data_IF_170195186341
#
_entry.id   IF_170195186341
#
_cell.length_a   1.000
_cell.length_b   1.000
_cell.length_c   1.000
_cell.angle_alpha   90.00
_cell.angle_beta   90.00
_cell.angle_gamma   90.00
#
_symmetry.space_group_name_H-M   'P 1'
#
loop_
_entity.id
_entity.type
_entity.pdbx_description
1 polymer ?
#
# COMPACT_ATOMS: atom_id res chain seq x y z
N UNK A 1 14.07 -39.83 66.97
CA UNK A 1 14.99 -39.69 67.60
C UNK A 1 15.50 -38.36 66.80
N UNK A 2 15.32 -37.21 66.78
CA UNK A 2 15.94 -35.65 65.88
C UNK A 2 17.15 -35.67 65.45
N UNK A 3 17.56 -34.79 64.94
CA UNK A 3 19.28 -34.08 64.48
C UNK A 3 19.32 -34.53 62.74
N UNK A 4 20.13 -33.82 62.25
CA UNK A 4 20.07 -32.70 61.61
C UNK A 4 20.60 -32.45 60.34
N UNK A 5 19.51 -32.06 59.46
CA UNK A 5 20.34 -30.59 58.72
C UNK A 5 21.70 -30.62 58.11
N UNK A 6 21.82 -30.34 56.96
CA UNK A 6 22.70 -29.02 56.27
C UNK A 6 22.53 -29.03 55.06
N UNK A 7 22.10 -28.00 54.21
CA UNK A 7 22.02 -27.03 52.97
C UNK A 7 22.82 -27.62 51.89
N UNK A 8 22.31 -27.19 50.35
CA UNK A 8 22.50 -26.74 49.22
C UNK A 8 21.84 -26.06 48.73
N UNK A 9 20.89 -25.11 48.31
CA UNK A 9 20.32 -24.26 47.69
C UNK A 9 20.62 -24.81 45.97
N UNK A 10 19.77 -24.43 45.35
CA UNK A 10 19.59 -23.92 44.31
C UNK A 10 18.09 -24.22 43.58
N UNK A 11 16.93 -22.89 43.80
CA UNK A 11 16.00 -23.03 42.70
C UNK A 11 16.69 -22.94 41.28
N UNK A 12 15.98 -22.88 40.27
CA UNK A 12 14.63 -22.62 39.74
C UNK A 12 13.84 -22.99 38.57
N UNK A 13 12.63 -23.95 38.73
CA UNK A 13 11.43 -23.44 38.53
C UNK A 13 10.98 -23.27 36.87
N UNK A 14 11.15 -24.22 36.75
CA UNK A 14 10.13 -25.06 34.72
C UNK A 14 8.67 -24.49 35.38
N UNK A 15 8.46 -23.06 35.11
CA UNK A 15 7.49 -22.24 34.51
C UNK A 15 6.50 -23.22 33.14
N UNK A 16 5.32 -23.54 33.22
CA UNK A 16 4.94 -23.97 32.11
C UNK A 16 4.72 -23.15 31.11
N UNK A 17 5.21 -23.39 29.87
CA UNK A 17 4.75 -22.54 28.97
C UNK A 17 3.49 -23.27 28.24
N UNK A 18 2.71 -22.30 28.55
CA UNK A 18 1.29 -22.16 27.71
C UNK A 18 1.26 -22.40 25.89
N UNK A 19 0.68 -23.64 25.89
CA UNK A 19 0.35 -23.94 24.29
C UNK A 19 -0.66 -22.83 23.91
N UNK A 20 -0.06 -22.04 23.27
CA UNK A 20 -0.90 -20.70 22.03
C UNK A 20 -0.88 -21.76 20.76
N UNK A 21 -1.83 -22.48 20.57
CA UNK A 21 -2.22 -23.24 19.29
C UNK A 21 -2.93 -22.28 18.41
N UNK A 22 -1.73 -21.48 17.25
CA UNK A 22 -2.37 -20.38 16.32
C UNK A 22 -2.62 -21.50 14.98
N UNK A 23 -3.45 -21.98 15.12
CA UNK A 23 -4.29 -22.07 13.23
C UNK A 23 -4.22 -20.81 12.06
N UNK A 24 -3.72 -20.90 11.29
CA UNK A 24 -4.20 -19.77 10.05
C UNK A 24 -4.08 -20.93 8.81
N UNK A 25 -4.88 -21.21 8.28
CA UNK A 25 -5.07 -21.61 6.97
C UNK A 25 -4.28 -20.63 5.60
N UNK A 26 -3.86 -21.44 4.95
CA UNK A 26 -4.08 -20.91 3.25
C UNK A 26 -3.56 -22.13 2.75
N UNK A 27 -4.54 -22.88 2.33
CA UNK A 27 -3.90 -23.94 1.18
C UNK A 27 -3.82 -23.02 0.04
N UNK A 28 -2.54 -22.96 -0.87
CA UNK A 28 -2.71 -22.99 -2.31
C UNK A 28 -3.23 -24.26 -2.99
N UNK A 29 -4.41 -24.42 -3.59
CA UNK A 29 -5.45 -25.76 -4.21
C UNK A 29 -4.50 -25.24 -5.80
N UNK A 30 -3.45 -25.80 -5.58
CA UNK A 30 -2.95 -26.57 -7.23
C UNK A 30 -3.71 -27.87 -7.97
N UNK A 31 -4.80 -27.86 -8.89
CA UNK A 31 -5.68 -28.90 -8.63
C UNK A 31 -5.10 -29.71 -9.80
N UNK A 32 -3.91 -30.65 -9.30
CA UNK A 32 -3.60 -31.90 -10.03
C UNK A 32 -3.26 -32.94 -9.00
N UNK A 33 -3.89 -33.82 -9.17
CA UNK A 33 -3.85 -35.45 -9.21
C UNK A 33 -3.10 -35.69 -7.49
N UNK A 34 -4.02 -35.73 -6.83
CA UNK A 34 -3.84 -36.35 -5.10
C UNK A 34 -2.78 -37.82 -5.17
N UNK A 35 -1.44 -37.13 -5.18
CA UNK A 35 -0.25 -37.86 -4.71
C UNK A 35 0.90 -37.09 -4.16
N UNK A 36 1.24 -37.10 -2.99
CA UNK A 36 2.43 -36.44 -2.71
C UNK A 36 2.60 -34.78 -2.48
N UNK A 37 1.63 -34.49 -1.30
CA UNK A 37 1.32 -33.22 -1.01
C UNK A 37 3.24 -32.85 0.11
N UNK A 38 4.31 -32.01 -0.60
CA UNK A 38 4.92 -31.81 0.62
C UNK A 38 4.19 -31.19 1.17
N UNK A 39 4.10 -30.58 2.23
CA UNK A 39 4.01 -29.63 3.54
C UNK A 39 5.32 -29.36 3.56
N UNK A 40 5.39 -28.13 3.11
CA UNK A 40 7.49 -27.09 3.07
C UNK A 40 6.63 -26.16 4.32
N UNK A 41 7.05 -26.20 5.19
CA UNK A 41 7.56 -25.36 6.37
C UNK A 41 8.34 -24.08 6.51
N UNK A 42 8.16 -22.77 5.80
CA UNK A 42 8.46 -21.74 5.86
C UNK A 42 8.68 -20.82 6.60
N UNK A 43 10.07 -20.79 7.13
CA UNK A 43 10.26 -20.17 8.59
C UNK A 43 10.53 -18.59 7.94
N UNK A 44 9.23 -17.88 8.75
CA UNK A 44 9.01 -16.53 8.51
C UNK A 44 10.40 -15.63 9.07
N UNK A 45 10.90 -14.68 8.19
CA UNK A 45 12.24 -13.21 9.05
C UNK A 45 11.36 -13.61 10.55
N UNK A 46 12.29 -13.21 10.97
CA UNK A 46 11.80 -12.80 12.34
C UNK A 46 11.73 -11.53 12.46
N UNK A 47 10.19 -10.93 12.78
CA UNK A 47 9.86 -9.69 13.44
C UNK A 47 8.88 -9.41 11.80
N UNK A 48 8.43 -10.48 11.30
CA UNK A 48 7.75 -10.52 9.93
C UNK A 48 6.62 -9.91 10.52
N UNK A 49 5.59 -8.63 9.89
CA UNK A 49 4.64 -7.96 10.36
C UNK A 49 3.76 -8.10 9.37
N UNK A 50 3.90 -8.55 7.91
CA UNK A 50 3.35 -8.93 6.83
C UNK A 50 3.77 -9.62 5.31
N UNK A 51 2.91 -10.51 4.81
CA UNK A 51 3.67 -10.78 4.16
C UNK A 51 2.86 -10.61 2.32
N UNK A 52 3.37 -9.92 1.56
CA UNK A 52 2.94 -9.45 -0.05
C UNK A 52 3.08 -10.60 -0.78
N UNK A 53 2.86 -10.37 -2.13
CA UNK A 53 3.20 -11.22 -2.84
C UNK A 53 4.41 -11.08 -3.33
N UNK A 54 4.71 -10.14 -3.14
CA UNK A 54 6.06 -10.22 -4.21
C UNK A 54 7.57 -10.34 -2.33
N UNK A 55 6.84 -9.66 -1.52
CA UNK A 55 8.15 -10.16 -0.49
C UNK A 55 7.59 -10.14 1.18
N UNK A 56 8.00 -10.10 2.30
CA UNK A 56 8.28 -10.01 3.07
C UNK A 56 8.32 -9.00 3.77
N UNK A 57 7.38 -8.13 4.69
CA UNK A 57 7.69 -7.10 5.78
C UNK A 57 8.01 -7.66 6.84
N UNK A 58 9.48 -7.19 7.51
CA UNK A 58 9.70 -7.57 8.38
C UNK A 58 9.93 -6.42 9.35
N UNK A 59 9.79 -5.81 10.79
CA UNK A 59 9.92 -4.26 11.29
C UNK A 59 11.95 -4.55 12.07
N UNK A 60 12.55 -4.10 11.68
CA UNK A 60 13.99 -3.75 11.85
C UNK A 60 14.17 -2.61 13.13
N UNK A 61 13.03 -2.02 13.14
CA UNK A 61 13.40 -1.20 14.47
C UNK A 61 11.89 -0.71 14.89
N UNK A 62 11.81 0.68 15.71
CA UNK A 62 10.34 1.13 16.00
C UNK A 62 10.34 2.15 14.55
N UNK A 63 10.86 2.38 13.79
CA UNK A 63 10.88 3.53 12.97
C UNK A 63 10.82 2.82 11.81
N UNK A 64 11.67 1.54 11.36
CA UNK A 64 12.01 0.93 10.13
C UNK A 64 11.79 -0.21 10.20
N UNK A 65 11.18 -0.18 8.77
CA UNK A 65 10.95 -1.85 8.02
C UNK A 65 12.10 -2.24 7.01
N UNK A 66 12.45 -3.48 6.58
CA UNK A 66 12.82 -4.16 5.89
C UNK A 66 11.56 -4.84 4.74
N UNK A 67 11.98 -4.71 3.84
CA UNK A 67 11.22 -5.38 2.62
C UNK A 67 12.22 -6.50 2.26
N UNK A 68 12.15 -7.59 2.10
CA UNK A 68 12.47 -8.35 1.73
C UNK A 68 11.56 -9.38 0.77
N UNK A 69 12.73 -9.57 -0.39
CA UNK A 69 11.74 -10.62 -1.56
C UNK A 69 11.25 -11.92 -0.74
N UNK A 70 10.48 -12.54 -1.64
CA UNK A 70 9.99 -13.66 -1.06
C UNK A 70 10.73 -15.32 -1.59
N UNK A 71 11.13 -16.14 -0.76
CA UNK A 71 12.18 -17.22 -1.11
C UNK A 71 11.36 -18.42 -1.19
N UNK A 72 11.41 -19.38 -2.08
CA UNK A 72 11.27 -21.10 -2.01
C UNK A 72 12.64 -21.64 -2.28
N UNK A 73 12.85 -22.49 -1.19
CA UNK A 73 13.70 -23.41 -1.32
C UNK A 73 13.90 -24.22 -2.85
N UNK A 74 14.53 -24.47 -3.62
CA UNK A 74 14.90 -24.71 -4.66
C UNK A 74 13.91 -24.60 -5.81
N UNK A 75 14.04 -23.29 -5.46
CA UNK A 75 12.87 -22.67 -6.76
C UNK A 75 13.52 -21.17 -7.65
N UNK A 76 14.48 -21.16 -7.56
CA UNK A 76 15.40 -19.72 -7.95
C UNK A 76 14.72 -19.30 -9.08
N UNK A 77 13.78 -19.87 -10.40
CA UNK A 77 13.44 -19.04 -10.94
C UNK A 77 12.45 -18.24 -10.77
N UNK A 78 11.41 -18.45 -9.53
CA UNK A 78 10.32 -17.72 -8.94
C UNK A 78 11.73 -16.51 -7.94
N UNK A 79 12.15 -17.31 -7.11
CA UNK A 79 12.69 -16.36 -6.47
C UNK A 79 13.82 -15.24 -7.42
N UNK A 80 14.14 -15.81 -8.21
CA UNK A 80 14.51 -14.37 -9.45
C UNK A 80 13.96 -13.46 -9.46
N UNK A 81 12.67 -13.58 -9.89
CA UNK A 81 11.30 -13.09 -10.20
C UNK A 81 11.27 -11.84 -8.77
N UNK A 82 10.48 -12.17 -7.70
CA UNK A 82 10.98 -11.61 -6.50
C UNK A 82 11.80 -10.81 -6.03
N UNK A 83 12.87 -11.33 -6.59
CA UNK A 83 14.30 -9.96 -6.66
C UNK A 83 13.97 -8.76 -7.64
N UNK A 84 13.88 -9.57 -8.56
CA UNK A 84 13.25 -8.35 -9.74
C UNK A 84 12.43 -7.48 -9.28
N UNK A 85 11.56 -8.11 -8.65
CA UNK A 85 9.89 -7.19 -8.52
C UNK A 85 10.56 -6.20 -7.25
N UNK A 86 11.30 -6.95 -6.01
CA UNK A 86 11.50 -5.84 -4.98
C UNK A 86 13.13 -4.64 -6.24
N UNK A 87 13.37 -5.22 -6.78
CA UNK A 87 14.48 -4.33 -7.57
C UNK A 87 13.76 -3.31 -8.61
N UNK A 88 12.85 -3.78 -9.14
CA UNK A 88 11.96 -2.35 -10.01
C UNK A 88 11.57 -1.63 -8.79
N UNK A 89 10.72 -1.76 -7.47
CA UNK A 89 10.27 -0.83 -6.45
C UNK A 89 11.39 -0.36 -6.37
N UNK A 90 12.75 -0.48 -5.97
CA UNK A 90 13.42 -0.20 -5.62
C UNK A 90 14.04 0.92 -6.65
N UNK A 91 13.82 1.18 -7.72
CA UNK A 91 13.97 1.90 -8.46
C UNK A 91 13.39 2.93 -8.82
N UNK A 92 11.96 3.14 -8.35
CA UNK A 92 10.94 3.92 -8.61
C UNK A 92 10.98 4.76 -7.49
N UNK A 93 11.01 4.14 -5.95
CA UNK A 93 12.05 5.08 -4.80
C UNK A 93 12.83 6.21 -4.92
N UNK A 94 14.00 5.08 -5.91
CA UNK A 94 15.04 5.82 -6.13
C UNK A 94 14.48 7.10 -7.71
N UNK A 95 13.94 6.85 -8.43
CA UNK A 95 13.52 7.81 -9.12
C UNK A 95 12.82 9.06 -8.81
N UNK A 96 11.97 8.18 -7.66
CA UNK A 96 10.96 9.65 -6.84
C UNK A 96 11.61 10.57 -5.68
N UNK A 97 12.73 9.99 -5.37
CA UNK A 97 13.44 10.45 -4.22
C UNK A 97 12.64 10.85 -3.12
N UNK A 98 12.68 11.83 -2.42
CA UNK A 98 11.72 12.28 -1.05
C UNK A 98 10.72 13.14 -1.59
N UNK A 99 9.82 12.70 -1.49
CA UNK A 99 8.47 13.43 -0.90
C UNK A 99 7.31 13.62 -0.40
N UNK A 100 6.83 14.28 -0.12
CA UNK A 100 6.16 14.63 0.73
C UNK A 100 4.70 13.32 1.14
N UNK A 101 4.17 12.85 0.09
CA UNK A 101 3.13 12.02 0.04
C UNK A 101 3.25 10.50 -0.24
N UNK A 102 5.15 10.38 -0.33
CA UNK A 102 5.57 8.94 -0.62
C UNK A 102 6.46 8.38 0.70
N UNK A 103 6.15 7.36 1.51
CA UNK A 103 6.79 6.15 2.21
C UNK A 103 7.96 6.67 2.20
N UNK A 104 9.20 7.55 3.25
CA UNK A 104 10.29 7.68 3.05
C UNK A 104 11.12 6.31 2.89
N UNK A 105 11.87 6.38 1.49
CA UNK A 105 12.67 5.24 1.37
C UNK A 105 14.30 5.49 1.81
N UNK A 106 14.91 4.64 2.64
CA UNK A 106 15.74 4.58 3.86
C UNK A 106 17.19 3.70 3.18
N UNK A 107 17.01 3.62 1.88
CA UNK A 107 18.29 3.12 1.04
C UNK A 107 17.49 1.78 1.08
N UNK A 108 18.71 0.44 0.16
CA UNK A 108 18.97 -0.54 0.14
C UNK A 108 19.79 -1.10 1.67
N UNK A 109 19.02 -2.25 1.81
CA UNK A 109 19.06 -3.18 3.26
C UNK A 109 20.24 -4.11 2.63
N UNK A 110 20.00 -4.92 1.66
CA UNK A 110 21.12 -5.74 1.53
C UNK A 110 20.84 -6.08 -0.20
N UNK A 111 21.96 -5.98 -0.95
CA UNK A 111 22.67 -5.76 -2.19
C UNK A 111 22.26 -7.16 -2.98
N UNK A 112 22.28 -8.00 -2.46
CA UNK A 112 22.58 -9.68 -2.73
C UNK A 112 20.84 -10.12 -3.00
N UNK A 113 20.15 -9.94 -2.22
CA UNK A 113 18.48 -10.15 -1.97
C UNK A 113 17.90 -8.84 -2.89
N UNK A 114 18.77 -7.70 -3.16
CA UNK A 114 17.41 -6.36 -3.20
C UNK A 114 16.84 -6.03 -2.06
N UNK A 115 16.84 -6.47 -1.05
CA UNK A 115 15.86 -6.10 -0.04
C UNK A 115 15.98 -4.60 0.35
N UNK A 116 14.87 -4.01 0.59
CA UNK A 116 15.19 -2.43 0.78
C UNK A 116 14.39 -1.94 1.62
N UNK A 117 14.85 -0.80 2.33
CA UNK A 117 14.80 -0.16 3.97
C UNK A 117 13.11 1.05 3.71
N UNK A 118 12.41 1.05 4.11
CA UNK A 118 11.35 1.78 4.02
C UNK A 118 11.27 2.24 5.90
N UNK A 119 10.58 4.28 6.27
CA UNK A 119 10.06 4.35 7.16
C UNK A 119 9.14 3.03 7.34
N UNK A 120 8.89 3.10 9.01
CA UNK A 120 7.60 2.55 9.47
C UNK A 120 6.86 3.47 9.79
N UNK A 121 5.35 3.09 9.12
CA UNK A 121 4.34 3.83 9.58
C UNK A 121 3.55 3.35 10.49
N UNK A 122 3.55 3.63 11.53
CA UNK A 122 3.18 3.44 12.79
C UNK A 122 1.59 3.17 12.77
N UNK A 123 1.04 4.08 12.21
CA UNK A 123 -0.73 4.13 12.10
C UNK A 123 -1.15 3.42 11.06
N UNK A 124 -0.57 2.50 10.31
CA UNK A 124 -0.85 1.62 9.39
C UNK A 124 -1.30 2.09 8.08
N UNK A 125 -2.38 1.39 7.34
CA UNK A 125 -2.97 1.35 6.18
C UNK A 125 -4.22 2.19 6.24
N UNK A 126 -4.23 3.54 5.33
CA UNK A 126 -5.70 3.94 5.61
C UNK A 126 -6.56 3.30 5.68
N UNK A 127 -6.88 2.20 5.02
CA UNK A 127 -7.81 1.16 5.14
C UNK A 127 -8.63 1.06 6.58
N UNK A 128 -7.48 0.29 6.97
CA UNK A 128 -7.30 0.36 8.84
C UNK A 128 -7.39 1.01 9.59
N UNK A 129 -6.95 2.22 9.37
CA UNK A 129 -7.01 3.91 9.71
C UNK A 129 -8.14 4.81 9.85
N UNK A 130 -9.26 4.36 8.32
CA UNK A 130 -10.11 5.00 8.47
C UNK A 130 -11.22 4.27 9.49
N UNK A 131 -11.20 2.99 10.08
CA UNK A 131 -11.80 1.70 10.11
C UNK A 131 -11.89 2.23 11.82
N UNK A 132 -11.09 2.31 12.48
CA UNK A 132 -10.61 2.20 13.93
C UNK A 132 -10.22 3.45 14.39
N UNK A 133 -10.84 4.66 13.35
CA UNK A 133 -10.85 6.27 13.70
C UNK A 133 -11.70 6.81 13.31
N UNK A 134 -12.51 7.89 14.51
CA UNK A 134 -13.47 8.54 14.07
C UNK A 134 -13.12 9.57 13.08
N UNK A 135 -14.11 10.48 12.68
CA UNK A 135 -13.94 10.80 11.34
C UNK A 135 -13.41 12.27 11.42
N UNK A 136 -12.15 12.76 10.80
CA UNK A 136 -12.00 13.91 11.27
C UNK A 136 -12.51 15.18 10.53
N UNK A 137 -12.10 16.49 10.88
CA UNK A 137 -13.02 17.38 10.05
C UNK A 137 -12.52 17.87 8.58
N UNK A 138 -13.13 18.33 8.48
CA UNK A 138 -13.77 18.24 6.51
C UNK A 138 -12.18 19.12 6.57
N UNK A 139 -11.83 19.43 7.40
CA UNK A 139 -10.56 20.32 6.41
C UNK A 139 -9.59 19.46 6.66
N UNK A 140 -9.17 18.53 7.48
CA UNK A 140 -7.87 17.61 7.80
C UNK A 140 -8.45 16.61 6.32
N UNK A 141 -9.70 16.49 5.84
CA UNK A 141 -10.15 15.40 4.91
C UNK A 141 -9.90 16.04 3.58
N UNK A 142 -9.81 17.13 3.43
CA UNK A 142 -9.41 18.18 2.33
C UNK A 142 -8.27 18.12 2.16
N UNK A 143 -7.58 18.32 3.11
CA UNK A 143 -5.89 18.29 2.71
C UNK A 143 -5.11 17.11 2.57
N UNK A 144 -5.85 16.03 3.57
CA UNK A 144 -5.65 14.46 3.15
C UNK A 144 -5.50 14.36 1.29
N UNK A 145 -7.14 14.43 0.79
CA UNK A 145 -7.53 14.59 -0.48
C UNK A 145 -6.14 15.30 -1.03
N UNK A 146 -5.94 16.36 -0.86
CA UNK A 146 -5.61 17.47 -1.78
C UNK A 146 -3.94 16.37 -2.01
N UNK A 147 -3.13 16.12 -1.05
CA UNK A 147 -1.86 15.60 -0.58
C UNK A 147 -1.88 14.30 -1.65
N UNK A 148 -2.80 13.77 -2.16
CA UNK A 148 -2.98 12.10 -2.34
C UNK A 148 -2.91 12.71 -3.94
N UNK A 149 -3.81 13.22 -4.30
CA UNK A 149 -3.90 14.30 -6.13
C UNK A 149 -2.31 14.69 -6.02
N UNK A 150 -1.78 15.74 -5.30
CA UNK A 150 -0.49 16.06 -5.95
C UNK A 150 0.42 14.64 -5.62
N UNK A 151 0.64 14.22 -4.89
CA UNK A 151 1.31 12.91 -5.19
C UNK A 151 1.21 11.93 -6.08
N UNK A 152 -0.10 11.37 -6.83
CA UNK A 152 0.06 10.74 -8.04
C UNK A 152 0.52 11.72 -8.88
N UNK A 153 -0.10 12.72 -9.00
CA UNK A 153 0.05 13.83 -10.02
C UNK A 153 2.04 13.48 -10.28
N UNK A 154 2.43 14.06 -9.22
CA UNK A 154 4.01 13.69 -9.34
C UNK A 154 4.70 12.53 -9.28
N UNK A 155 4.37 11.07 -8.82
CA UNK A 155 4.31 10.35 -9.73
C UNK A 155 4.14 10.11 -11.08
N UNK A 156 2.82 10.47 -11.75
CA UNK A 156 3.05 10.14 -13.18
C UNK A 156 4.24 11.42 -13.87
N UNK A 157 4.54 12.55 -13.07
CA UNK A 157 5.44 13.26 -13.80
C UNK A 157 6.47 13.05 -13.85
N UNK A 158 6.92 11.32 -13.31
CA UNK A 158 8.13 11.05 -13.36
C UNK A 158 8.10 9.70 -14.15
N UNK A 159 7.28 9.60 -14.60
CA UNK A 159 7.08 8.95 -15.76
C UNK A 159 7.00 6.77 -15.23
N UNK A 160 5.48 7.23 -14.14
CA UNK A 160 5.31 6.19 -13.98
C UNK A 160 4.10 5.86 -13.28
N UNK A 161 3.43 4.71 -13.59
CA UNK A 161 2.22 4.08 -13.27
C UNK A 161 2.11 3.64 -12.21
N UNK A 162 1.27 3.23 -11.34
CA UNK A 162 1.02 2.76 -9.95
C UNK A 162 0.86 1.30 -10.14
N UNK A 163 -0.65 1.26 -11.31
CA UNK A 163 -1.57 0.34 -11.35
C UNK A 163 -2.56 -0.64 -10.64
N UNK A 164 -1.77 -0.61 -9.13
CA UNK A 164 -2.45 -0.99 -7.90
C UNK A 164 -3.35 0.33 -7.01
N UNK A 165 -3.60 1.31 -7.31
CA UNK A 165 -3.92 2.29 -6.51
C UNK A 165 -5.57 2.00 -5.50
N UNK A 166 -5.01 1.63 -4.37
CA UNK A 166 -6.18 0.69 -3.72
C UNK A 166 -5.73 1.69 -1.95
N UNK A 167 -6.74 1.92 -0.76
CA UNK A 167 -6.55 2.13 0.26
C UNK A 167 -5.59 1.60 1.25
N UNK A 168 -5.44 0.46 1.03
CA UNK A 168 -4.59 -0.73 1.65
C UNK A 168 -2.46 -0.19 1.10
N UNK A 169 -3.07 0.81 0.13
CA UNK A 169 -1.35 0.77 -0.73
C UNK A 169 -1.23 2.15 0.06
N UNK A 170 -2.10 2.83 0.29
CA UNK A 170 -2.04 4.00 1.36
C UNK A 170 -1.80 3.85 2.95
N UNK A 171 -0.67 4.03 3.18
CA UNK A 171 -0.55 4.51 4.92
C UNK A 171 -0.30 5.88 5.46
N UNK A 172 -0.46 5.66 6.54
CA UNK A 172 -0.76 7.03 7.54
C UNK A 172 0.45 7.23 8.38
N UNK A 173 1.17 7.65 7.83
CA UNK A 173 2.55 8.66 8.69
C UNK A 173 2.54 9.61 9.21
N UNK A 174 2.71 10.13 10.31
CA UNK A 174 3.23 11.79 10.80
C UNK A 174 1.09 12.31 10.69
N UNK A 175 0.15 11.48 10.44
CA UNK A 175 -0.81 12.28 10.58
C UNK A 175 -0.79 12.71 9.13
N UNK A 176 -0.07 11.98 8.25
CA UNK A 176 -0.18 12.58 6.63
C UNK A 176 -0.26 11.00 5.90
N UNK A 177 -1.16 11.06 4.84
CA UNK A 177 -1.35 10.25 4.17
C UNK A 177 0.18 9.91 3.54
N UNK A 178 0.75 9.28 2.87
CA UNK A 178 1.65 8.32 2.12
C UNK A 178 1.36 7.39 1.12
N UNK A 179 1.85 7.37 0.03
CA UNK A 179 1.78 6.07 -0.96
C UNK A 179 2.73 5.20 -1.14
N UNK A 180 2.51 3.80 -0.84
CA UNK A 180 3.55 3.01 -0.67
C UNK A 180 3.12 1.82 -1.47
N UNK A 181 4.12 0.60 -1.89
CA UNK A 181 4.36 -0.78 -2.20
C UNK A 181 3.93 -0.59 -4.24
N UNK A 182 4.69 -0.06 -4.34
CA UNK A 182 5.09 -0.12 -6.18
C UNK A 182 5.57 -1.85 -6.30
N UNK A 183 4.45 -2.65 -6.33
CA UNK A 183 4.45 -4.29 -6.38
C UNK A 183 4.13 -4.13 -7.93
N UNK A 184 3.07 -3.83 -8.29
CA UNK A 184 3.21 -3.89 -10.17
C UNK A 184 3.13 -2.53 -11.04
N UNK A 185 4.25 -1.94 -11.07
CA UNK A 185 4.45 -0.49 -11.11
C UNK A 185 4.19 -0.94 -13.04
N UNK A 186 4.57 0.05 -13.65
CA UNK A 186 5.25 0.78 -14.97
C UNK A 186 5.83 1.63 -15.02
N UNK A 187 6.71 1.45 -15.61
CA UNK A 187 8.24 2.69 -15.45
C UNK A 187 8.34 3.26 -17.18
N UNK A 188 8.29 4.45 -17.07
CA UNK A 188 8.80 4.43 -18.87
C UNK A 188 9.89 5.63 -18.26
N UNK A 189 10.83 6.00 -19.93
CA UNK A 189 11.92 6.68 -20.01
C UNK A 189 11.60 8.17 -19.42
N UNK A 190 11.92 9.17 -19.23
CA UNK A 190 12.00 10.11 -18.63
C UNK A 190 11.74 11.40 -20.00
N UNK A 191 11.51 10.47 -21.39
CA UNK A 191 11.50 11.32 -22.68
C UNK A 191 10.40 10.60 -23.25
N UNK A 192 9.35 10.07 -22.12
CA UNK A 192 8.27 9.25 -22.89
C UNK A 192 7.08 10.29 -23.47
N UNK A 193 6.55 10.10 -23.61
CA UNK A 193 5.04 10.56 -24.07
C UNK A 193 3.93 10.10 -22.97
N UNK A 194 3.91 10.44 -22.01
CA UNK A 194 2.85 10.06 -20.98
C UNK A 194 1.48 9.93 -21.79
N UNK A 195 1.45 11.36 -22.05
CA UNK A 195 -0.40 11.61 -22.30
C UNK A 195 -0.67 10.99 -23.79
N UNK A 196 0.50 10.26 -24.40
CA UNK A 196 0.15 9.42 -25.25
C UNK A 196 -0.08 7.78 -25.41
N UNK A 197 0.71 7.42 -24.07
CA UNK A 197 0.60 6.65 -23.24
C UNK A 197 -0.88 6.12 -22.67
N UNK A 198 -1.60 7.12 -21.92
CA UNK A 198 -2.55 7.35 -21.14
C UNK A 198 -3.69 7.23 -22.70
N UNK A 199 -3.42 7.74 -23.55
CA UNK A 199 -5.01 8.04 -24.51
C UNK A 199 -4.71 6.73 -25.73
N UNK A 200 -3.87 6.04 -25.34
CA UNK A 200 -3.72 4.48 -26.43
C UNK A 200 -4.02 3.19 -25.11
N UNK A 201 -3.51 3.30 -23.98
CA UNK A 201 -3.48 2.82 -22.72
C UNK A 201 -4.73 2.79 -22.21
N UNK A 202 -5.95 1.80 -21.91
CA UNK A 202 -6.98 1.75 -21.21
C UNK A 202 -6.08 1.50 -19.83
N UNK A 203 -5.21 0.87 -19.12
CA UNK A 203 -5.08 -0.04 -18.21
C UNK A 203 -4.45 1.43 -17.72
N UNK A 204 -3.54 2.55 -18.41
CA UNK A 204 -3.21 3.91 -17.52
C UNK A 204 -4.08 4.46 -16.61
N UNK A 205 -5.41 4.53 -16.98
CA UNK A 205 -5.94 5.26 -16.14
C UNK A 205 -6.71 4.60 -15.22
N UNK A 206 -6.41 3.22 -15.20
CA UNK A 206 -6.65 2.09 -13.79
C UNK A 206 -5.95 3.32 -12.52
N UNK A 207 -5.31 4.18 -12.21
CA UNK A 207 -4.50 4.46 -11.44
C UNK A 207 -5.97 6.29 -10.95
N UNK A 208 -6.50 6.37 -11.79
CA UNK A 208 -7.23 7.50 -12.54
C UNK A 208 -8.83 6.96 -11.17
N UNK A 209 -8.89 5.65 -11.72
CA UNK A 209 -10.00 5.24 -10.82
C UNK A 209 -9.82 4.47 -10.05
N UNK A 210 -8.70 4.24 -9.07
CA UNK A 210 -8.18 3.85 -7.81
C UNK A 210 -8.04 5.34 -6.80
N UNK A 211 -7.42 6.18 -7.43
CA UNK A 211 -7.57 7.52 -6.64
C UNK A 211 -8.63 8.12 -6.67
N UNK A 212 -9.89 7.97 -7.72
CA UNK A 212 -11.15 8.19 -7.03
C UNK A 212 -11.96 7.52 -6.06
N UNK A 213 -11.65 5.99 -5.72
CA UNK A 213 -12.10 5.21 -4.55
C UNK A 213 -11.08 5.64 -3.59
N UNK A 214 -9.83 5.94 -3.54
CA UNK A 214 -8.93 6.71 -2.08
C UNK A 214 -9.56 8.41 -1.84
N UNK A 215 -9.98 9.41 -2.56
CA UNK A 215 -10.61 10.40 -2.33
C UNK A 215 -12.10 10.47 -1.92
N UNK A 216 -12.95 8.71 -2.43
CA UNK A 216 -13.87 8.90 -1.60
C UNK A 216 -13.81 7.98 -0.36
N UNK A 217 -12.69 7.32 0.02
CA UNK A 217 -12.72 6.92 1.25
C UNK A 217 -12.09 7.72 2.33
N UNK A 218 -11.64 8.69 2.07
CA UNK A 218 -11.04 10.21 2.91
C UNK A 218 -12.81 11.05 3.02
N UNK A 219 -13.22 11.50 1.63
CA UNK A 219 -14.28 12.08 1.31
C UNK A 219 -15.78 11.45 2.28
N UNK A 220 -16.03 10.15 2.68
CA UNK A 220 -17.25 9.58 3.66
C UNK A 220 -16.21 9.27 4.56
N UNK A 221 -15.22 8.93 4.80
CA UNK A 221 -14.42 8.22 5.76
C UNK A 221 -14.83 6.34 5.98
N UNK A 222 -14.41 6.29 4.98
CA UNK A 222 -15.22 4.86 4.76
C UNK A 222 -14.73 3.98 3.29
N UNK A 223 -13.84 3.05 3.75
CA UNK A 223 -13.04 2.45 3.08
C UNK A 223 -14.14 2.18 1.78
N UNK A 224 -13.82 2.03 0.68
CA UNK A 224 -13.93 1.98 -0.84
C UNK A 224 -12.78 1.43 -1.84
N UNK A 225 -12.68 0.32 -2.68
CA UNK A 225 -12.51 0.47 -3.49
C UNK A 225 -12.99 -0.76 -4.65
N UNK A 226 -12.25 -0.47 -5.87
CA UNK A 226 -12.53 -1.11 -7.28
C UNK A 226 -11.68 -2.20 -7.87
N UNK A 227 -11.64 -3.13 -7.70
CA UNK A 227 -10.55 -4.10 -8.83
C UNK A 227 -11.35 -3.97 -9.67
N UNK A 228 -10.34 -3.06 -11.41
CA UNK A 228 -10.33 -2.83 -12.55
C UNK A 228 -10.11 -4.51 -13.01
N UNK A 229 -8.81 -5.19 -12.33
CA UNK A 229 -8.07 -6.45 -13.14
C UNK A 229 -9.02 -7.42 -12.62
N UNK A 230 -9.49 -7.86 -11.44
CA UNK A 230 -10.86 -8.40 -11.62
C UNK A 230 -12.27 -8.89 -12.12
N UNK A 231 -12.51 -7.03 -12.15
CA UNK A 231 -13.71 -7.24 -13.03
C UNK A 231 -13.88 -7.38 -14.47
N UNK A 232 -12.57 -6.67 -15.11
CA UNK A 232 -12.18 -6.43 -16.82
C UNK A 232 -13.31 -5.36 -17.49
N UNK A 233 -13.75 -4.61 -16.44
CA UNK A 233 -14.99 -3.59 -16.59
C UNK A 233 -14.49 -2.37 -15.48
N UNK A 234 -14.89 -0.90 -16.05
CA UNK A 234 -15.32 0.55 -15.02
C UNK A 234 -16.12 -0.16 -14.47
N UNK A 235 -16.63 0.55 -13.18
CA UNK A 235 -17.25 0.28 -12.33
C UNK A 235 -18.85 0.65 -13.00
N UNK A 236 -20.07 -0.10 -12.87
CA UNK A 236 -21.49 0.67 -13.09
C UNK A 236 -21.78 1.00 -11.80
N UNK A 237 -23.18 1.89 -12.06
CA UNK A 237 -23.95 2.66 -10.72
C UNK A 237 -24.42 1.65 -9.86
N UNK A 238 -24.68 0.28 -10.00
CA UNK A 238 -24.54 -0.97 -9.33
C UNK A 238 -23.60 -0.92 -7.85
N UNK A 239 -22.54 -0.89 -8.50
CA UNK A 239 -21.13 -1.41 -8.11
C UNK A 239 -20.74 0.02 -7.06
N UNK A 240 -21.19 1.41 -7.30
CA UNK A 240 -20.59 2.16 -6.71
C UNK A 240 -21.53 3.01 -5.79
N UNK A 241 -20.77 3.25 -4.58
CA UNK A 241 -21.28 3.61 -3.18
C UNK A 241 -22.15 5.33 -3.74
N UNK A 242 -22.57 5.95 -2.80
CA UNK A 242 -23.37 6.75 -2.75
C UNK A 242 -22.42 8.00 -2.32
N UNK A 243 -22.36 8.79 -3.55
CA UNK A 243 -21.14 10.15 -3.19
C UNK A 243 -21.79 11.62 -2.74
N UNK A 244 -23.85 11.96 -2.99
CA UNK A 244 -24.14 13.40 -2.82
C UNK A 244 -23.62 13.86 -1.08
N UNK A 245 -23.31 15.27 -1.62
CA UNK A 245 -22.95 15.85 -0.77
C UNK A 245 -21.71 15.67 0.26
N UNK A 246 -20.72 14.63 -0.76
CA UNK A 246 -18.93 14.82 0.09
C UNK A 246 -18.43 15.87 -0.99
N UNK A 247 -16.86 15.88 0.04
CA UNK A 247 -15.94 16.57 -0.39
C UNK A 247 -15.77 16.16 -1.96
N UNK A 248 -15.51 17.04 -3.07
CA UNK A 248 -14.81 16.71 -4.37
C UNK A 248 -16.17 15.72 -5.11
N UNK A 249 -17.30 15.68 -4.94
CA UNK A 249 -18.17 14.39 -5.25
C UNK A 249 -18.19 14.67 -7.06
N UNK A 250 -17.72 15.63 -7.48
CA UNK A 250 -17.84 16.15 -8.69
C UNK A 250 -16.23 15.30 -9.48
N UNK A 251 -15.47 15.06 -8.90
CA UNK A 251 -14.00 14.90 -9.14
C UNK A 251 -14.07 13.18 -8.94
N UNK A 252 -14.50 12.85 -7.61
CA UNK A 252 -15.04 11.38 -7.62
C UNK A 252 -16.00 10.62 -8.85
N UNK A 253 -16.49 11.22 -9.38
CA UNK A 253 -18.04 11.09 -9.95
C UNK A 253 -17.40 10.78 -11.46
N UNK A 254 -16.62 11.74 -11.97
CA UNK A 254 -15.43 12.03 -13.52
C UNK A 254 -14.70 10.82 -13.07
N UNK A 255 -13.53 10.30 -11.96
CA UNK A 255 -12.62 9.50 -11.52
C UNK A 255 -13.29 8.05 -12.10
N UNK A 256 -14.50 7.94 -11.48
CA UNK A 256 -15.80 7.05 -11.95
C UNK A 256 -16.48 6.43 -12.96
N UNK A 257 -16.08 7.74 -13.79
CA UNK A 257 -16.90 7.52 -15.29
C UNK A 257 -16.09 7.62 -16.43
N UNK A 258 -14.49 7.69 -16.36
CA UNK A 258 -13.54 7.79 -17.23
C UNK A 258 -13.80 9.36 -17.91
N UNK A 259 -13.42 9.97 -17.17
CA UNK A 259 -13.95 11.55 -18.02
C UNK A 259 -12.71 12.23 -18.08
N UNK A 260 -11.63 11.43 -17.39
CA UNK A 260 -10.03 12.65 -17.22
C UNK A 260 -9.33 11.46 -18.25
N UNK A 261 -9.25 12.10 -19.53
CA UNK A 261 -7.67 11.71 -20.64
C UNK A 261 -6.58 11.11 -19.68
N UNK A 262 -5.87 11.79 -18.96
CA UNK A 262 -4.80 11.47 -18.19
C UNK A 262 -4.77 12.14 -16.65
N UNK A 263 -3.75 11.93 -16.20
CA UNK A 263 -3.12 12.44 -14.67
C UNK A 263 -3.37 13.77 -14.44
N UNK A 264 -3.17 14.82 -16.04
CA UNK A 264 -2.86 16.00 -15.72
C UNK A 264 -4.34 16.74 -15.24
N UNK A 265 -5.30 16.13 -16.93
CA UNK A 265 -6.75 17.29 -16.59
C UNK A 265 -7.14 16.55 -15.03
N UNK A 266 -6.92 16.07 -14.51
CA UNK A 266 -7.16 15.22 -13.02
C UNK A 266 -6.76 16.35 -12.09
N UNK A 267 -5.75 16.72 -11.70
CA UNK A 267 -4.47 17.74 -11.62
C UNK A 267 -5.32 19.04 -11.21
N UNK A 268 -5.63 19.60 -12.77
CA UNK A 268 -5.86 20.68 -13.27
C UNK A 268 -7.26 20.95 -12.67
N UNK A 269 -8.18 19.85 -13.10
CA UNK A 269 -9.49 20.15 -12.51
C UNK A 269 -10.01 20.31 -10.74
N UNK A 270 -9.20 19.56 -10.13
CA UNK A 270 -8.64 19.66 -9.00
C UNK A 270 -8.58 20.83 -8.26
N UNK A 271 -7.68 21.43 -8.41
CA UNK A 271 -6.88 22.62 -8.52
C UNK A 271 -7.35 24.17 -8.78
N UNK A 272 -8.27 23.69 -9.93
CA UNK A 272 -9.17 24.94 -9.81
C UNK A 272 -10.61 24.47 -8.97
N UNK A 273 -10.99 23.70 -8.24
CA UNK A 273 -12.18 23.74 -7.44
C UNK A 273 -11.65 24.40 -5.72
N UNK A 274 -10.25 23.54 -5.82
CA UNK A 274 -9.54 24.31 -4.46
C UNK A 274 -8.91 26.06 -4.52
N UNK A 275 -8.87 26.07 -5.59
CA UNK A 275 -8.82 27.78 -5.64
C UNK A 275 -9.85 28.54 -5.48
N UNK A 276 -11.41 27.67 -6.17
CA UNK A 276 -12.25 28.88 -5.58
C UNK A 276 -13.08 29.16 -4.74
N UNK A 277 -12.28 27.45 -4.17
CA UNK A 277 -13.34 27.39 -2.33
C UNK A 277 -12.67 28.50 -1.44
N UNK A 278 -11.01 28.64 -1.87
CA UNK A 278 -10.67 30.13 -1.45
C UNK A 278 -11.25 31.02 -1.21
N UNK A 279 -11.15 31.46 -2.39
CA UNK A 279 -11.76 32.31 -2.94
C UNK A 279 -13.48 32.93 -2.02
N UNK A 280 -14.01 32.20 -1.79
CA UNK A 280 -15.60 32.25 -1.66
C UNK A 280 -15.19 32.08 0.35
N UNK A 281 -13.95 31.61 0.65
CA UNK A 281 -13.64 31.87 2.27
C UNK A 281 -13.27 33.28 2.41
N UNK A 282 -12.84 33.55 1.56
CA UNK A 282 -12.01 35.16 2.01
C UNK A 282 -13.49 36.35 1.98
N UNK A 283 -14.61 35.77 1.15
CA UNK A 283 -15.50 37.35 0.85
C UNK A 283 -16.19 36.94 2.31
N UNK A 284 -16.34 35.87 3.06
CA UNK A 284 -17.60 35.58 3.94
C UNK A 284 -17.66 36.09 5.11
#
# INVERSE_FOLDING_TARGET
MELEMQEHCQNDAESSEETVTVFIDQIIIEQESVSNMKIVHLKQPPSCIAIGYSGYICKADQNTIIKHPRYHPDNEPYNQMYRDMISTERQIYERLGSHKGIIPYLGVHDHSTSAIKLAYAQQGHLESYIHYHDMPSESIRASWIETIVETFWYIYSRNILHQDVKPNKILVHDDSPKVSDFGNPEIFALDANMEAIYMKDSFSRVDILGIGCIIYSIAAWRTFWYDYFEQDRWPESKDLPVISGLLYEDIVRKCWSDCYENMQSLYEDFSAVTSTDMSSAEEG
#
